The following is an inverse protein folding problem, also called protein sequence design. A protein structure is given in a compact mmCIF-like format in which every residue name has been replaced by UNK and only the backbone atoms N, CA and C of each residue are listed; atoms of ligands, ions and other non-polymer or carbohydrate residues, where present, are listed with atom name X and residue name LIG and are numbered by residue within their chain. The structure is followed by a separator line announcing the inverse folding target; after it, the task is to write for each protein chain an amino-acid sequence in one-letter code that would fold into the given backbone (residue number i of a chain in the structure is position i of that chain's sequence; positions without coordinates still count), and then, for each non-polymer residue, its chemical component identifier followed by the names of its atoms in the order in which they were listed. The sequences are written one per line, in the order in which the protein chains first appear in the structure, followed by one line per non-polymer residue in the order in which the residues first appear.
data_IF_919348591378
#
_entry.id   IF_919348591378
#
_cell.length_a   1.000
_cell.length_b   1.000
_cell.length_c   1.000
_cell.angle_alpha   90.00
_cell.angle_beta   90.00
_cell.angle_gamma   90.00
#
_symmetry.space_group_name_H-M   'P 1'
#
loop_
_entity.id
_entity.type
_entity.pdbx_description
1 polymer ?
#
# COMPACT_ATOMS: atom_id res chain seq x y z
N UNK A 1 -15.99 -4.63 3.96
CA UNK A 1 -15.68 -3.06 4.58
C UNK A 1 -14.23 -3.26 4.98
N UNK A 2 -13.52 -3.35 3.58
CA UNK A 2 -12.47 -3.77 3.87
C UNK A 2 -11.09 -3.02 2.94
N UNK A 3 -11.88 -1.93 1.95
CA UNK A 3 -11.48 -1.02 1.33
C UNK A 3 -10.49 -0.50 1.73
N UNK A 4 -8.96 -0.16 1.26
CA UNK A 4 -7.84 0.65 1.74
C UNK A 4 -7.00 -0.37 2.31
N UNK A 5 -7.44 -1.43 3.28
CA UNK A 5 -6.19 -2.62 3.16
C UNK A 5 -5.31 -3.17 2.51
N UNK A 6 -4.09 -3.40 3.31
CA UNK A 6 -3.02 -3.49 2.49
C UNK A 6 -3.40 -5.25 2.77
N UNK A 7 -2.68 -5.46 1.32
CA UNK A 7 -2.08 -7.06 0.95
C UNK A 7 -0.65 -7.01 1.18
N UNK A 8 0.01 -8.03 2.15
CA UNK A 8 1.10 -8.02 2.60
C UNK A 8 1.84 -9.26 1.78
N UNK A 9 3.25 -9.16 1.14
CA UNK A 9 3.17 -10.54 0.92
C UNK A 9 4.98 -10.21 1.20
N UNK A 10 5.81 -11.29 1.50
CA UNK A 10 6.98 -11.14 2.07
C UNK A 10 7.91 -9.82 3.39
N UNK A 11 6.77 -9.51 3.99
CA UNK A 11 6.78 -7.70 4.66
C UNK A 11 6.65 -6.43 3.49
N UNK A 12 5.88 -6.46 2.54
CA UNK A 12 5.67 -6.05 1.54
C UNK A 12 4.65 -5.38 0.95
N UNK A 13 4.41 -4.29 1.06
CA UNK A 13 2.49 -4.25 0.85
C UNK A 13 2.71 -4.23 -0.90
N UNK A 14 2.11 -5.08 -1.13
CA UNK A 14 2.01 -5.31 -2.73
C UNK A 14 0.37 -4.93 -3.62
N UNK A 15 -0.25 -5.21 -2.78
CA UNK A 15 -1.99 -4.54 -2.94
C UNK A 15 -2.63 -3.28 -2.35
N UNK A 16 -3.69 -2.95 -2.61
CA UNK A 16 -4.75 -2.15 -1.35
C UNK A 16 -5.95 -2.72 -2.02
N UNK A 17 -6.68 -3.02 -0.61
CA UNK A 17 -8.22 -3.28 -1.43
C UNK A 17 -8.63 -2.61 -1.87
N UNK A 18 -9.12 -2.47 -3.01
CA UNK A 18 -10.19 -1.89 -3.86
C UNK A 18 -12.22 -2.00 -4.10
N UNK A 19 -11.76 -3.31 -4.52
CA UNK A 19 -13.09 -3.81 -4.44
C UNK A 19 -13.10 -5.52 -4.61
N UNK A 20 -14.32 -6.00 -3.85
CA UNK A 20 -14.63 -7.80 -4.00
C UNK A 20 -16.11 -7.60 -4.07
N UNK A 21 -16.66 -8.63 -4.63
CA UNK A 21 -17.80 -9.23 -4.98
C UNK A 21 -17.93 -10.34 -3.45
N UNK A 22 -19.37 -10.43 -3.76
CA UNK A 22 -19.52 -11.44 -2.57
C UNK A 22 -18.94 -11.91 -1.71
N UNK A 23 -18.21 -12.46 -0.88
CA UNK A 23 -17.07 -13.13 -0.12
C UNK A 23 -17.54 -14.84 -0.30
N UNK A 24 -16.67 -15.40 -0.45
CA UNK A 24 -16.56 -16.89 -0.65
C UNK A 24 -16.66 -17.99 -1.84
N UNK A 25 -17.92 -16.90 -2.66
CA UNK A 25 -18.23 -17.57 -3.79
C UNK A 25 -16.95 -17.46 -5.30
N UNK A 26 -15.70 -18.16 -5.14
CA UNK A 26 -14.88 -18.22 -5.72
C UNK A 26 -14.07 -17.47 -6.74
N UNK A 27 -14.49 -16.22 -7.07
CA UNK A 27 -14.00 -15.02 -7.29
C UNK A 27 -13.09 -14.81 -6.39
N UNK A 28 -11.98 -13.74 -6.82
CA UNK A 28 -10.81 -13.58 -6.22
C UNK A 28 -11.12 -11.70 -5.76
N UNK A 29 -10.83 -10.93 -4.86
CA UNK A 29 -10.88 -10.07 -4.65
C UNK A 29 -10.15 -9.33 -5.29
N UNK A 30 -10.49 -7.60 -5.91
CA UNK A 30 -9.25 -6.85 -6.24
C UNK A 30 -8.66 -6.52 -5.94
N UNK A 31 -7.14 -6.23 -6.20
CA UNK A 31 -6.24 -4.79 -5.66
C UNK A 31 -5.84 -4.26 -6.52
N UNK A 32 -5.39 -2.71 -6.18
CA UNK A 32 -4.69 -1.99 -6.91
C UNK A 32 -3.16 -2.41 -6.32
N UNK A 33 -2.79 -2.30 -7.62
CA UNK A 33 -0.91 -3.21 -7.36
C UNK A 33 -0.59 -2.04 -7.13
N UNK A 34 0.15 -2.16 -6.27
CA UNK A 34 1.09 -0.42 -5.60
C UNK A 34 2.39 -0.24 -6.25
N UNK A 35 3.05 -1.69 -6.89
CA UNK A 35 4.03 -1.47 -7.72
C UNK A 35 4.00 -0.51 -8.78
N UNK A 36 2.66 -0.61 -9.43
CA UNK A 36 2.29 0.55 -10.36
C UNK A 36 2.00 2.15 -10.11
N UNK A 37 2.30 2.20 -9.18
CA UNK A 37 2.00 3.75 -8.50
C UNK A 37 3.51 4.10 -7.66
N UNK A 38 4.49 3.44 -7.72
CA UNK A 38 5.60 3.89 -6.96
C UNK A 38 6.36 5.24 -7.30
N UNK A 39 5.84 5.69 -8.33
CA UNK A 39 6.94 6.93 -8.74
C UNK A 39 5.30 7.99 -7.64
N UNK A 40 4.50 7.72 -8.01
CA UNK A 40 3.41 8.52 -7.57
C UNK A 40 3.59 8.60 -6.05
N UNK A 41 3.82 7.53 -5.12
CA UNK A 41 4.14 7.28 -3.84
C UNK A 41 5.26 8.37 -3.76
N UNK A 42 6.29 8.09 -4.15
CA UNK A 42 8.27 8.29 -3.62
C UNK A 42 7.66 10.21 -3.83
N UNK A 43 7.03 10.64 -5.04
CA UNK A 43 6.99 11.84 -5.45
C UNK A 43 6.16 13.00 -4.21
N UNK A 44 5.05 11.91 -3.10
CA UNK A 44 4.13 12.79 -2.47
C UNK A 44 4.74 12.07 -0.66
N UNK A 45 5.68 10.82 -1.00
CA UNK A 45 6.12 10.50 0.41
C UNK A 45 7.28 10.98 0.76
N UNK A 46 8.28 11.77 -0.34
CA UNK A 46 9.67 12.38 -0.18
C UNK A 46 9.63 13.79 0.35
N UNK A 47 8.65 13.92 1.12
CA UNK A 47 8.93 15.17 2.39
C UNK A 47 9.15 14.72 3.68
N UNK A 48 9.79 13.88 3.82
CA UNK A 48 10.35 12.77 4.64
C UNK A 48 11.46 13.22 4.98
N UNK A 49 12.20 14.12 4.40
CA UNK A 49 13.48 14.61 5.33
C UNK A 49 13.84 15.60 6.16
N UNK A 50 12.32 15.31 7.05
CA UNK A 50 12.23 15.77 7.98
C UNK A 50 11.99 14.91 9.59
N UNK A 51 11.86 13.77 9.40
CA UNK A 51 12.61 12.98 10.90
C UNK A 51 14.43 13.26 11.14
N UNK A 52 14.60 14.94 11.46
CA UNK A 52 16.17 15.04 12.06
C UNK A 52 16.76 13.71 12.93
N UNK A 53 17.05 12.63 12.63
CA UNK A 53 17.50 11.58 13.76
C UNK A 53 19.38 12.27 13.74
N UNK A 54 19.88 13.02 12.86
CA UNK A 54 20.96 13.41 12.84
C UNK A 54 21.45 14.43 13.89
N UNK A 55 20.71 14.79 14.69
CA UNK A 55 20.70 15.85 15.86
C UNK A 55 20.84 15.04 17.48
N UNK A 56 21.66 14.23 17.45
CA UNK A 56 21.35 13.60 18.48
C UNK A 56 23.06 12.57 18.65
N UNK A 57 23.86 13.18 17.93
CA UNK A 57 25.38 12.67 18.10
C UNK A 57 25.81 14.11 17.99
#
# INVERSE_FOLDING_TARGET
GDSGSPLVYENKVVGIVSFAISCGIGYPDTYTRVHKYLNFINENTNNLESVQISQLL
#
